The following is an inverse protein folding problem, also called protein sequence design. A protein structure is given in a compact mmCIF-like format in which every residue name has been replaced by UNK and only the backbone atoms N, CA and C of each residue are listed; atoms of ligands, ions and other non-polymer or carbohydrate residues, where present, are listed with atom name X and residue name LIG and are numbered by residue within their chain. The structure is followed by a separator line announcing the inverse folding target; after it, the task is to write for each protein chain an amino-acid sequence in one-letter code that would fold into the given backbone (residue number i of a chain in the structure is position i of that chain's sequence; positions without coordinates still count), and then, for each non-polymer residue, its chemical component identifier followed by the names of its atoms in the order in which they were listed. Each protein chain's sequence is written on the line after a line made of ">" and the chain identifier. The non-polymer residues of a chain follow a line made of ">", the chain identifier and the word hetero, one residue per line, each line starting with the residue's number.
data_IF_622992979619
#
_entry.id   IF_622992979619
#
_cell.length_a   1.000
_cell.length_b   1.000
_cell.length_c   1.000
_cell.angle_alpha   90.00
_cell.angle_beta   90.00
_cell.angle_gamma   90.00
#
_symmetry.space_group_name_H-M   'P 1'
#
loop_
_entity.id
_entity.type
_entity.pdbx_description
1 polymer ?
#
# COMPACT_ATOMS: atom_id res chain seq x y z
N UNK A 1 1.59 -12.86 -24.96
CA UNK A 1 0.69 -11.53 -24.53
C UNK A 1 -0.73 -11.71 -24.46
N UNK A 2 -0.61 -12.05 -22.80
CA UNK A 2 -2.10 -12.06 -22.32
C UNK A 2 -2.90 -10.90 -21.99
N UNK A 3 -3.83 -10.47 -22.35
CA UNK A 3 -4.77 -9.06 -22.30
C UNK A 3 -5.75 -9.47 -21.36
N UNK A 4 -4.74 -9.23 -20.15
CA UNK A 4 -5.61 -8.75 -18.70
C UNK A 4 -6.96 -7.97 -18.91
N UNK A 5 -7.88 -8.69 -19.39
CA UNK A 5 -8.97 -7.67 -18.83
C UNK A 5 -9.19 -7.00 -17.39
N UNK A 6 -9.41 -6.37 -17.43
CA UNK A 6 -9.76 -5.02 -15.98
C UNK A 6 -11.30 -5.33 -16.02
N UNK A 7 -11.49 -6.62 -15.43
CA UNK A 7 -12.84 -7.02 -15.10
C UNK A 7 -13.71 -5.89 -14.09
N UNK A 8 -13.23 -5.54 -13.18
CA UNK A 8 -13.32 -4.69 -12.25
C UNK A 8 -13.92 -3.65 -12.23
N UNK A 9 -13.21 -2.23 -13.08
CA UNK A 9 -13.14 -0.97 -13.48
C UNK A 9 -14.50 -0.77 -13.86
N UNK A 10 -14.59 -1.79 -14.80
CA UNK A 10 -15.64 -1.73 -15.91
C UNK A 10 -17.54 -2.32 -15.84
N UNK A 11 -17.10 -3.16 -14.75
CA UNK A 11 -18.43 -3.91 -14.34
C UNK A 11 -19.47 -2.80 -13.43
N UNK A 12 -18.00 -2.36 -12.36
CA UNK A 12 -18.67 -0.84 -12.02
C UNK A 12 -19.12 0.21 -12.44
N UNK A 13 -18.83 0.84 -13.50
CA UNK A 13 -18.89 1.94 -14.43
C UNK A 13 -20.22 1.38 -15.05
N UNK A 14 -20.71 0.15 -15.58
CA UNK A 14 -22.09 -0.18 -16.13
C UNK A 14 -23.01 -0.38 -15.43
N UNK A 15 -22.74 -0.62 -14.07
CA UNK A 15 -23.80 -0.83 -12.97
C UNK A 15 -24.25 0.60 -12.46
N UNK A 16 -23.60 1.25 -12.15
CA UNK A 16 -23.95 2.84 -12.22
C UNK A 16 -24.46 3.88 -13.20
N UNK A 17 -24.02 3.27 -14.35
CA UNK A 17 -24.97 3.40 -15.63
C UNK A 17 -26.66 2.72 -15.90
N UNK A 18 -26.67 1.81 -15.55
CA UNK A 18 -27.67 1.49 -15.82
C UNK A 18 -28.30 1.72 -14.43
N UNK A 19 -28.27 1.91 -13.15
CA UNK A 19 -28.62 2.52 -12.09
C UNK A 19 -28.93 3.72 -12.36
N UNK A 20 -28.23 4.53 -12.58
CA UNK A 20 -28.63 6.26 -13.03
C UNK A 20 -29.49 6.28 -14.10
N UNK A 21 -29.61 5.45 -15.36
CA UNK A 21 -30.46 5.94 -16.10
C UNK A 21 -31.85 5.14 -15.91
N UNK A 22 -31.81 4.07 -14.75
CA UNK A 22 -33.10 3.77 -14.33
C UNK A 22 -33.84 4.73 -13.13
N UNK A 23 -32.97 5.43 -12.64
CA UNK A 23 -33.34 6.29 -11.48
C UNK A 23 -33.72 7.41 -12.37
N UNK A 24 -33.49 8.29 -13.02
CA UNK A 24 -33.67 9.04 -14.11
C UNK A 24 -34.67 9.08 -14.72
N UNK A 25 -34.83 7.83 -15.64
CA UNK A 25 -36.49 7.39 -16.08
C UNK A 25 -37.20 7.73 -15.30
N UNK A 26 -37.03 7.02 -14.19
CA UNK A 26 -38.64 6.79 -12.55
C UNK A 26 -38.66 8.13 -11.81
N UNK A 27 -37.48 9.23 -12.13
CA UNK A 27 -37.53 10.57 -11.77
C UNK A 27 -38.95 11.28 -12.10
N UNK A 28 -38.86 11.66 -13.41
CA UNK A 28 -39.83 12.44 -13.87
C UNK A 28 -41.76 12.36 -13.19
N UNK A 29 -41.89 11.38 -12.21
CA UNK A 29 -43.11 11.24 -11.80
C UNK A 29 -43.10 11.44 -10.50
N UNK A 30 -42.21 12.14 -9.67
CA UNK A 30 -42.51 12.31 -8.32
C UNK A 30 -41.53 13.68 -7.61
N UNK A 31 -41.62 14.40 -6.84
CA UNK A 31 -41.16 15.35 -6.42
C UNK A 31 -40.39 15.25 -5.11
N UNK A 32 -40.47 14.12 -4.24
CA UNK A 32 -40.28 12.94 -3.19
C UNK A 32 -38.97 12.06 -3.95
N UNK A 33 -38.84 11.66 -5.07
CA UNK A 33 -37.99 10.80 -6.12
C UNK A 33 -36.92 11.57 -5.86
N UNK A 34 -36.77 13.01 -6.42
CA UNK A 34 -35.44 13.28 -6.27
C UNK A 34 -34.96 13.78 -6.05
N UNK A 35 -35.48 13.83 -4.36
CA UNK A 35 -34.35 14.00 -3.23
C UNK A 35 -33.99 12.37 -2.66
N UNK A 36 -34.85 11.65 -3.09
CA UNK A 36 -34.00 9.74 -3.33
C UNK A 36 -32.98 9.14 -3.81
N UNK A 37 -32.98 10.13 -5.22
CA UNK A 37 -32.00 9.89 -5.99
C UNK A 37 -30.85 10.68 -5.97
N UNK A 38 -31.21 12.34 -5.74
CA UNK A 38 -30.20 13.10 -5.17
C UNK A 38 -29.47 12.41 -3.42
N UNK A 39 -30.15 11.75 -2.18
CA UNK A 39 -29.58 11.26 -1.55
C UNK A 39 -28.52 9.92 -1.77
N UNK A 40 -29.24 9.00 -2.96
CA UNK A 40 -28.16 7.70 -3.08
C UNK A 40 -26.68 8.58 -4.18
N UNK A 41 -27.01 9.31 -4.98
CA UNK A 41 -25.73 10.12 -5.94
C UNK A 41 -24.83 9.97 -4.91
N UNK A 42 -25.26 11.27 -3.59
CA UNK A 42 -24.54 11.82 -2.80
C UNK A 42 -23.72 10.21 -1.73
N UNK A 43 -24.46 9.54 -1.07
CA UNK A 43 -24.01 8.68 -0.68
C UNK A 43 -23.02 7.87 -1.82
N UNK A 44 -23.06 7.60 -2.57
CA UNK A 44 -22.18 6.93 -3.42
C UNK A 44 -20.87 7.86 -3.42
N UNK A 45 -20.97 9.03 -3.92
CA UNK A 45 -19.77 9.56 -3.85
C UNK A 45 -19.42 9.88 -2.44
N UNK A 46 -20.26 9.91 -1.34
CA UNK A 46 -19.15 9.31 -0.19
C UNK A 46 -18.60 8.44 0.05
N UNK A 47 -19.15 7.00 -0.55
CA UNK A 47 -18.24 5.92 -0.39
C UNK A 47 -17.27 6.05 -1.13
N UNK A 48 -16.93 6.80 -2.58
CA UNK A 48 -16.18 6.89 -3.10
C UNK A 48 -14.81 7.79 -2.79
N UNK A 49 -15.13 8.73 -2.38
CA UNK A 49 -14.33 9.34 -1.64
C UNK A 49 -13.65 8.59 -0.19
N UNK A 50 -14.64 8.16 0.35
CA UNK A 50 -13.76 7.66 1.59
C UNK A 50 -12.73 6.08 0.96
N UNK A 51 -13.70 5.16 0.20
CA UNK A 51 -12.53 4.04 -0.16
C UNK A 51 -11.46 4.96 -1.15
N UNK A 52 -11.65 5.53 -1.77
CA UNK A 52 -10.46 6.33 -2.41
C UNK A 52 -9.13 6.95 -1.40
N UNK A 53 -9.30 7.87 -0.23
CA UNK A 53 -8.85 8.18 1.00
C UNK A 53 -7.91 6.47 1.53
N UNK A 54 -9.12 5.49 1.79
CA UNK A 54 -8.69 4.33 2.71
C UNK A 54 -7.92 3.70 1.77
N UNK A 55 -7.78 3.25 0.51
CA UNK A 55 -7.14 3.10 -0.66
C UNK A 55 -5.30 3.55 -1.30
N UNK A 56 -5.46 4.66 -1.27
CA UNK A 56 -4.26 6.08 -1.21
C UNK A 56 -3.34 6.22 -0.07
N UNK A 57 -3.73 5.76 1.22
CA UNK A 57 -3.33 6.33 2.24
C UNK A 57 -2.07 5.12 2.68
N UNK A 58 -1.96 4.55 2.87
CA UNK A 58 -0.97 3.06 2.70
C UNK A 58 0.24 2.82 1.84
N UNK A 59 -0.67 3.85 0.63
CA UNK A 59 0.67 3.34 -0.44
C UNK A 59 1.39 4.72 -0.75
N UNK A 60 0.64 5.80 -0.48
CA UNK A 60 1.42 6.86 -0.31
C UNK A 60 2.73 6.74 0.91
N UNK A 61 2.28 6.16 2.29
CA UNK A 61 3.15 5.92 3.40
C UNK A 61 4.22 4.86 2.88
N UNK A 62 4.10 3.86 2.11
CA UNK A 62 5.05 2.65 1.57
C UNK A 62 6.17 3.17 0.79
N UNK A 63 5.49 4.02 -0.51
CA UNK A 63 6.25 4.83 -1.51
C UNK A 63 6.95 6.10 -0.74
N UNK A 64 6.70 6.82 0.31
CA UNK A 64 7.86 7.90 0.34
C UNK A 64 8.70 7.11 1.75
N UNK A 65 8.35 5.59 2.64
CA UNK A 65 9.00 5.05 3.32
C UNK A 65 10.42 4.46 2.42
N UNK A 66 9.82 3.57 1.18
CA UNK A 66 10.79 2.76 0.44
C UNK A 66 11.71 4.28 0.10
N UNK A 67 10.76 5.68 -0.69
CA UNK A 67 11.74 6.76 -1.23
C UNK A 67 12.94 7.20 -0.18
N UNK A 68 12.72 6.93 1.28
CA UNK A 68 13.52 7.46 2.66
C UNK A 68 14.66 6.49 2.66
N UNK A 69 14.47 5.40 2.51
CA UNK A 69 15.23 3.89 2.80
C UNK A 69 16.47 3.87 2.07
N UNK A 70 15.68 4.21 0.79
CA UNK A 70 16.35 4.50 -0.21
C UNK A 70 17.28 5.38 -0.49
N UNK A 71 17.46 6.39 -0.20
CA UNK A 71 17.89 7.78 -0.23
C UNK A 71 19.31 7.50 1.19
N UNK A 72 18.76 6.52 2.30
CA UNK A 72 19.96 6.37 3.76
C UNK A 72 19.09 7.09 4.12
N UNK A 73 17.65 8.25 4.40
CA UNK A 73 17.35 9.13 5.98
C UNK A 73 17.01 7.90 6.49
N UNK A 74 17.76 7.21 7.10
CA UNK A 74 17.18 6.08 7.88
C UNK A 74 16.86 6.55 9.46
N UNK A 75 17.04 7.52 10.28
CA UNK A 75 16.20 8.57 10.93
C UNK A 75 14.99 9.05 10.43
N UNK A 76 14.34 9.68 9.39
CA UNK A 76 13.32 9.84 8.96
C UNK A 76 12.19 8.57 8.63
N UNK A 77 13.19 7.30 8.00
CA UNK A 77 12.41 6.27 8.11
C UNK A 77 11.95 5.55 9.43
N UNK A 78 12.84 5.54 10.33
CA UNK A 78 12.84 4.97 11.73
C UNK A 78 11.36 5.99 12.36
N UNK A 79 11.28 7.37 12.31
CA UNK A 79 10.20 8.13 12.34
C UNK A 79 8.79 7.30 11.73
N UNK A 80 9.16 7.03 10.84
CA UNK A 80 7.85 6.31 9.94
C UNK A 80 7.07 4.85 10.53
N UNK A 81 7.84 4.36 11.15
CA UNK A 81 7.98 2.88 11.84
C UNK A 81 6.61 3.17 12.85
N UNK A 82 5.83 2.38 13.11
CA UNK A 82 4.74 2.30 13.86
C UNK A 82 5.78 2.03 15.59
N UNK A 83 7.12 1.43 15.24
CA UNK A 83 8.21 1.16 16.34
C UNK A 83 9.44 1.33 16.23
N UNK A 84 9.89 2.73 16.55
CA UNK A 84 10.92 3.07 15.77
C UNK A 84 12.25 2.51 16.41
N UNK A 85 12.28 1.53 17.32
CA UNK A 85 13.10 0.48 17.36
C UNK A 85 13.31 -0.54 16.64
N UNK A 86 12.27 -0.73 15.61
CA UNK A 86 12.83 -1.99 14.25
C UNK A 86 13.98 -1.51 13.13
N UNK A 87 14.24 -0.42 13.48
CA UNK A 87 15.28 0.09 12.51
C UNK A 87 16.19 1.19 13.65
N UNK A 88 17.55 0.36 13.32
CA UNK A 88 18.38 1.07 13.78
C UNK A 88 19.67 1.54 13.26
N UNK A 89 20.66 2.60 13.26
CA UNK A 89 21.53 3.11 12.46
C UNK A 89 22.59 2.87 13.75
N UNK A 90 23.41 1.84 13.67
CA UNK A 90 24.80 1.90 14.64
C UNK A 90 26.01 2.80 14.27
N UNK A 91 26.70 3.64 15.11
CA UNK A 91 27.50 4.60 14.74
C UNK A 91 28.71 3.87 13.90
N UNK A 92 28.97 2.46 13.30
CA UNK A 92 29.97 2.32 12.11
C UNK A 92 29.34 2.23 10.80
N UNK A 93 27.95 2.64 10.62
CA UNK A 93 27.03 2.66 9.57
C UNK A 93 26.32 0.97 9.18
N UNK A 94 26.29 0.59 10.19
CA UNK A 94 25.54 -0.55 9.80
C UNK A 94 24.15 -0.73 10.49
N UNK A 95 23.04 -0.97 9.98
CA UNK A 95 22.01 -1.06 9.68
C UNK A 95 21.19 -2.39 10.54
N UNK A 96 20.69 -2.00 12.05
CA UNK A 96 20.10 -3.26 12.35
C UNK A 96 18.59 -2.98 12.00
N UNK A 97 17.89 -4.40 11.90
CA UNK A 97 16.84 -4.31 11.63
C UNK A 97 15.81 -5.51 12.37
N UNK A 98 14.63 -5.44 13.25
CA UNK A 98 14.45 -6.18 14.22
C UNK A 98 12.70 -5.88 13.81
N UNK A 99 12.39 -7.04 13.48
CA UNK A 99 11.10 -7.50 13.43
C UNK A 99 9.97 -8.13 14.19
N UNK A 100 8.68 -7.55 13.85
CA UNK A 100 7.27 -7.76 15.01
C UNK A 100 7.48 -9.17 15.52
N UNK A 101 8.11 -10.34 14.73
CA UNK A 101 8.32 -11.72 14.99
C UNK A 101 9.40 -11.92 15.84
N UNK A 102 10.60 -11.24 16.64
CA UNK A 102 11.72 -11.26 16.60
C UNK A 102 12.98 -11.33 16.25
N UNK A 103 12.45 -11.23 14.70
CA UNK A 103 13.46 -11.84 13.43
C UNK A 103 14.13 -10.71 13.29
N UNK A 104 15.76 -10.79 13.02
CA UNK A 104 16.80 -9.66 13.25
C UNK A 104 17.69 -9.99 12.01
N UNK A 105 18.19 -9.02 11.60
CA UNK A 105 19.29 -9.32 10.73
C UNK A 105 20.26 -7.65 11.00
N UNK A 106 21.45 -7.61 10.72
CA UNK A 106 22.56 -6.27 11.04
C UNK A 106 23.01 -6.58 9.40
N UNK A 107 22.47 -5.57 8.42
CA UNK A 107 23.32 -5.20 7.34
C UNK A 107 24.18 -4.46 7.31
N UNK A 108 25.51 -4.69 6.89
CA UNK A 108 26.66 -3.31 6.65
C UNK A 108 26.88 -2.42 5.64
N UNK A 109 26.85 -1.47 6.01
CA UNK A 109 27.23 -0.14 4.98
C UNK A 109 27.00 -0.56 3.46
N UNK A 110 28.00 -1.77 2.96
CA UNK A 110 27.99 -2.29 1.91
C UNK A 110 26.70 -3.26 1.17
N UNK A 111 25.90 -3.19 2.51
CA UNK A 111 24.38 -3.65 1.78
C UNK A 111 23.31 -3.04 1.69
N UNK A 112 23.55 -1.85 1.44
CA UNK A 112 22.55 -0.72 1.59
C UNK A 112 22.89 0.32 0.08
N UNK A 113 22.19 1.08 -0.68
CA UNK A 113 20.33 0.95 0.13
C UNK A 113 19.81 -0.52 -0.06
N UNK A 114 18.71 -0.40 1.28
CA UNK A 114 17.49 -1.30 0.67
C UNK A 114 16.41 -0.94 -0.41
N UNK A 115 15.97 -1.73 -1.76
CA UNK A 115 15.52 -1.53 -2.46
C UNK A 115 14.16 -2.50 -2.46
N UNK A 116 13.57 -2.16 -3.33
CA UNK A 116 11.95 -2.66 -3.24
C UNK A 116 12.00 -4.19 -4.15
N UNK A 117 11.87 -5.31 -3.54
CA UNK A 117 12.44 -6.40 -4.12
C UNK A 117 11.24 -7.20 -5.05
N UNK A 118 9.99 -6.44 -5.04
CA UNK A 118 8.71 -6.81 -5.59
C UNK A 118 8.12 -5.48 -6.91
N UNK A 119 8.40 -4.76 -7.39
CA UNK A 119 8.04 -3.69 -8.43
C UNK A 119 7.13 -4.52 -9.73
N UNK A 120 6.21 -3.53 -9.93
CA UNK A 120 5.70 -3.98 -11.21
C UNK A 120 6.55 -3.53 -12.80
N UNK A 121 6.26 -3.83 -13.55
CA UNK A 121 6.96 -3.58 -14.98
C UNK A 121 7.23 -1.89 -14.94
N UNK A 122 6.00 -0.94 -14.10
CA UNK A 122 6.40 0.53 -14.24
C UNK A 122 7.26 0.67 -13.38
N UNK A 123 7.90 0.09 -11.98
CA UNK A 123 8.78 0.33 -10.96
C UNK A 123 7.64 0.63 -9.69
N UNK A 124 6.71 0.39 -9.84
CA UNK A 124 5.66 0.93 -8.57
C UNK A 124 5.67 -0.22 -7.47
N UNK A 125 5.62 -0.33 -6.60
CA UNK A 125 5.59 -1.90 -5.70
C UNK A 125 4.07 -2.02 -5.49
N UNK A 126 4.60 -3.19 -6.05
CA UNK A 126 3.13 -3.86 -6.26
C UNK A 126 2.96 -4.67 -4.82
N UNK A 127 1.72 -4.43 -4.17
CA UNK A 127 0.95 -4.69 -3.20
C UNK A 127 1.39 -6.19 -3.35
N UNK A 128 1.58 -6.97 -2.59
CA UNK A 128 1.60 -8.38 -2.39
C UNK A 128 0.18 -8.59 -2.59
N UNK A 129 -0.56 -9.63 -3.65
CA UNK A 129 -2.04 -9.62 -3.91
C UNK A 129 -2.85 -10.45 -2.88
N UNK A 130 -2.72 -9.59 -1.53
CA UNK A 130 -3.94 -10.05 -0.81
C UNK A 130 -5.30 -9.10 -0.56
N UNK A 131 -6.55 -9.20 -1.16
CA UNK A 131 -7.41 -8.78 -1.40
C UNK A 131 -8.19 -8.19 -0.13
N UNK A 132 -7.77 -8.90 0.95
CA UNK A 132 -8.59 -8.91 2.21
C UNK A 132 -7.35 -8.12 3.16
N UNK A 133 -5.95 -7.62 2.75
CA UNK A 133 -5.32 -6.74 3.55
C UNK A 133 -5.81 -5.48 2.85
N UNK A 134 -5.79 -5.47 1.60
CA UNK A 134 -6.07 -3.85 0.57
C UNK A 134 -7.34 -3.55 1.17
N UNK A 135 -8.08 -4.49 1.69
CA UNK A 135 -9.96 -3.98 1.81
C UNK A 135 -9.31 -3.53 3.50
N UNK A 136 -8.77 -4.12 4.16
CA UNK A 136 -8.62 -3.74 5.43
C UNK A 136 -7.75 -2.11 5.51
N UNK A 137 -7.44 -1.85 4.37
CA UNK A 137 -6.90 -0.12 4.58
C UNK A 137 -4.95 -0.60 4.75
N UNK A 138 -4.46 -1.82 4.33
CA UNK A 138 -3.27 -2.41 4.23
C UNK A 138 -2.06 -2.55 2.47
N UNK A 139 -1.17 -2.44 3.46
CA UNK A 139 -0.34 -2.64 1.87
C UNK A 139 1.04 -3.11 2.33
N UNK A 140 1.15 -4.38 1.67
CA UNK A 140 2.18 -5.49 2.04
C UNK A 140 3.02 -4.81 0.94
N UNK A 141 4.83 -4.52 1.35
CA UNK A 141 6.18 -4.72 0.22
C UNK A 141 6.60 -5.32 0.69
N UNK A 142 7.96 -5.85 0.33
CA UNK A 142 9.26 -6.33 0.64
C UNK A 142 10.07 -5.32 0.04
N UNK A 143 11.06 -5.11 0.92
CA UNK A 143 12.91 -4.40 0.39
C UNK A 143 13.35 -5.68 0.41
N UNK A 144 15.05 -5.46 -0.30
CA UNK A 144 15.97 -6.75 -0.24
C UNK A 144 17.32 -5.93 -0.16
N UNK A 145 18.19 -6.27 0.27
CA UNK A 145 19.46 -5.51 0.05
C UNK A 145 20.10 -5.39 -1.30
N UNK A 146 20.54 -4.16 -1.84
CA UNK A 146 20.88 -3.73 -3.51
C UNK A 146 22.04 -4.70 -3.80
N UNK A 147 22.81 -4.97 -2.62
CA UNK A 147 24.58 -6.12 -2.98
C UNK A 147 24.18 -7.56 -2.80
N UNK A 148 23.43 -7.67 -1.54
CA UNK A 148 22.84 -8.72 -1.15
C UNK A 148 21.70 -9.24 -1.10
N UNK A 149 21.23 -10.09 -2.33
CA UNK A 149 19.94 -10.87 -2.24
C UNK A 149 19.44 -11.41 -1.84
N UNK A 150 19.92 -12.12 -0.42
CA UNK A 150 19.81 -12.86 0.57
C UNK A 150 19.04 -12.29 1.91
N UNK A 151 18.69 -11.08 1.98
CA UNK A 151 17.86 -10.63 3.09
C UNK A 151 16.91 -9.70 2.41
N UNK A 152 15.84 -10.69 2.70
CA UNK A 152 14.11 -9.56 2.40
C UNK A 152 14.01 -9.50 4.13
N UNK A 153 13.05 -8.40 3.74
CA UNK A 153 12.81 -7.43 4.46
C UNK A 153 11.04 -7.26 3.81
N UNK A 154 9.99 -8.16 5.40
CA UNK A 154 8.60 -8.23 4.57
C UNK A 154 8.26 -6.97 5.62
N UNK A 155 7.49 -5.91 5.30
CA UNK A 155 7.36 -4.56 5.04
C UNK A 155 5.26 -4.51 5.47
N UNK A 156 4.49 -4.19 6.17
CA UNK A 156 3.52 -3.52 6.03
C UNK A 156 3.03 -2.05 6.61
N UNK A 157 2.74 -1.13 5.24
CA UNK A 157 2.20 -0.07 5.50
C UNK A 157 0.49 0.16 5.92
N UNK A 158 0.57 0.71 7.26
CA UNK A 158 -1.13 0.96 7.44
C UNK A 158 -1.20 2.18 8.12
N UNK A 159 -2.25 3.27 7.71
CA UNK A 159 -2.87 4.43 8.64
C UNK A 159 -1.24 5.36 9.03
N UNK A 160 -0.66 5.34 7.60
CA UNK A 160 0.28 6.65 7.80
C UNK A 160 1.71 6.50 8.58
N UNK A 161 1.99 4.81 9.01
CA UNK A 161 2.95 4.11 10.14
C UNK A 161 3.10 2.87 8.90
N UNK A 162 4.53 2.25 8.96
CA UNK A 162 5.10 1.05 8.68
C UNK A 162 5.47 0.51 10.07
N UNK A 163 5.05 -1.08 9.18
CA UNK A 163 5.55 -2.30 10.27
C UNK A 163 6.58 -3.30 9.56
N UNK A 164 7.61 -3.21 10.70
CA UNK A 164 8.68 -4.24 10.09
C UNK A 164 7.93 -6.08 10.60
N UNK A 165 7.38 -6.96 9.36
CA UNK A 165 6.75 -7.63 9.96
C UNK A 165 7.60 -9.06 10.42
N UNK A 166 8.59 -9.38 9.56
CA UNK A 166 9.29 -10.43 9.27
C UNK A 166 10.73 -9.93 8.58
N UNK A 167 12.06 -10.73 8.71
CA UNK A 167 12.98 -10.33 8.04
C UNK A 167 13.73 -12.08 7.97
N UNK A 168 13.82 -12.29 6.71
CA UNK A 168 14.25 -13.53 6.20
C UNK A 168 15.87 -13.33 5.31
N UNK A 169 16.32 -14.27 5.48
CA UNK A 169 17.86 -14.55 5.38
C UNK A 169 18.31 -15.66 4.46
N UNK A 170 17.57 -16.05 2.85
CA UNK A 170 18.28 -16.46 1.91
C UNK A 170 19.70 -17.30 2.42
N UNK A 171 20.08 -18.12 2.95
CA UNK A 171 21.31 -18.64 2.63
C UNK A 171 21.67 -19.50 1.16
N UNK A 172 21.96 -19.14 0.74
CA UNK A 172 22.79 -20.09 -0.80
C UNK A 172 24.10 -20.98 0.05
#
# INVERSE_FOLDING_TARGET
>A
MNIGIHWGTWATAIVALIVGLFLILRSRRNKKWNWAVAGVLALLLAVSMFVRWWTVWPKQTAEHFISVVFHKHYDEAQEMLSEPQQLKVADDGTLDILAEDSSKVTLSANDLPLVVTSTDPAGVPVPMQNWSEFIAGRMDFELGSFTNKDVIVYCTAERGNVRIRHVEITQQ
#
